data_IF_789515256814
#
_entry.id   IF_789515256814
#
_cell.length_a   1.000
_cell.length_b   1.000
_cell.length_c   1.000
_cell.angle_alpha   90.00
_cell.angle_beta   90.00
_cell.angle_gamma   90.00
#
_symmetry.space_group_name_H-M   'P 1'
#
loop_
_entity.id
_entity.type
_entity.pdbx_description
1 polymer ?
#
# COMPACT_ATOMS: atom_id res chain seq x y z
N UNK A 1 51.99 -14.91 -6.23
CA UNK A 1 51.78 -16.04 -7.32
C UNK A 1 50.51 -15.21 -8.15
N UNK A 2 50.85 -15.88 -9.64
CA UNK A 2 50.20 -15.10 -10.80
C UNK A 2 48.72 -15.71 -10.35
N UNK A 3 48.66 -17.07 -10.37
CA UNK A 3 47.20 -18.05 -10.63
C UNK A 3 46.20 -17.16 -9.13
N UNK A 4 46.66 -16.54 -7.98
CA UNK A 4 46.35 -16.27 -6.89
C UNK A 4 45.90 -14.60 -7.10
N UNK A 5 46.57 -13.78 -8.30
CA UNK A 5 46.00 -12.76 -8.19
C UNK A 5 45.21 -12.76 -9.54
N UNK A 6 44.92 -13.86 -10.25
CA UNK A 6 43.90 -13.76 -11.18
C UNK A 6 42.75 -14.36 -10.16
N UNK A 7 42.67 -15.33 -9.26
CA UNK A 7 41.35 -15.77 -8.66
C UNK A 7 41.02 -14.47 -7.77
N UNK A 8 41.79 -14.01 -7.14
CA UNK A 8 41.03 -12.49 -6.06
C UNK A 8 40.60 -11.72 -7.34
N UNK A 9 40.87 -11.08 -8.44
CA UNK A 9 40.46 -10.29 -9.27
C UNK A 9 39.08 -10.91 -10.10
N UNK A 10 39.04 -12.17 -10.02
CA UNK A 10 37.69 -12.93 -10.24
C UNK A 10 37.22 -12.75 -9.24
N UNK A 11 37.33 -13.17 -7.94
CA UNK A 11 36.25 -12.67 -7.02
C UNK A 11 35.84 -11.49 -6.60
N UNK A 12 36.39 -10.54 -6.68
CA UNK A 12 36.13 -8.99 -6.50
C UNK A 12 35.12 -8.58 -7.28
N UNK A 13 35.40 -9.43 -8.64
CA UNK A 13 34.18 -9.02 -10.03
C UNK A 13 33.12 -9.94 -10.02
N UNK A 14 33.05 -10.68 -9.14
CA UNK A 14 32.07 -11.87 -8.69
C UNK A 14 31.28 -11.68 -7.40
N UNK A 15 31.62 -10.59 -6.70
CA UNK A 15 31.31 -10.18 -5.79
C UNK A 15 30.35 -8.40 -5.89
N UNK A 16 29.35 -8.14 -6.41
CA UNK A 16 28.48 -7.13 -6.54
C UNK A 16 29.01 -6.49 -5.36
N UNK A 17 29.81 -5.72 -4.90
CA UNK A 17 30.08 -5.00 -3.60
C UNK A 17 29.09 -3.27 -3.75
N UNK A 18 28.63 -2.96 -5.04
CA UNK A 18 27.95 -1.82 -4.91
C UNK A 18 26.07 -2.16 -4.53
N UNK A 19 26.07 -3.53 -4.56
CA UNK A 19 24.39 -4.10 -4.67
C UNK A 19 24.83 -5.00 -3.25
N UNK A 20 25.96 -4.50 -2.44
CA UNK A 20 26.01 -5.57 -0.76
C UNK A 20 24.71 -4.66 0.49
N UNK A 21 24.43 -5.70 0.77
CA UNK A 21 23.77 -5.34 2.07
C UNK A 21 24.20 -4.18 2.77
N UNK A 22 25.42 -3.85 2.66
CA UNK A 22 26.17 -2.93 3.74
C UNK A 22 25.60 -1.80 2.87
N UNK A 23 24.99 -1.13 1.70
CA UNK A 23 24.33 -0.32 1.02
C UNK A 23 22.58 -0.26 1.25
N UNK A 24 22.27 -0.97 1.14
CA UNK A 24 20.79 -1.02 1.65
C UNK A 24 20.10 0.35 2.07
N UNK A 25 19.44 1.34 1.63
CA UNK A 25 19.10 2.15 2.41
C UNK A 25 17.09 1.72 2.34
N UNK A 26 16.90 2.70 3.79
CA UNK A 26 15.39 2.60 4.10
C UNK A 26 14.72 3.49 2.96
N UNK A 27 13.81 2.89 2.31
CA UNK A 27 12.48 3.56 1.09
C UNK A 27 11.77 4.36 1.64
N UNK A 28 11.57 4.65 3.20
CA UNK A 28 11.48 5.84 3.64
C UNK A 28 12.12 6.91 4.03
N UNK A 29 13.20 6.82 4.93
CA UNK A 29 13.94 8.69 5.02
C UNK A 29 14.72 8.05 4.40
N UNK A 30 15.20 7.20 3.26
CA UNK A 30 16.55 7.03 2.52
C UNK A 30 17.99 7.02 2.90
N UNK A 31 18.02 6.98 4.31
CA UNK A 31 18.99 6.49 5.05
C UNK A 31 19.38 5.43 5.02
N UNK A 32 20.81 4.96 4.82
CA UNK A 32 22.00 3.68 5.89
C UNK A 32 22.17 4.06 6.68
N UNK A 33 21.31 4.38 8.11
CA UNK A 33 21.71 4.45 9.19
C UNK A 33 20.61 3.15 10.12
N UNK A 34 21.05 2.89 11.25
CA UNK A 34 20.70 2.13 12.09
C UNK A 34 20.20 0.65 11.52
N UNK A 35 21.03 -0.28 10.96
CA UNK A 35 21.25 -1.24 10.54
C UNK A 35 20.23 -1.83 11.25
N UNK A 36 20.81 -2.19 12.76
CA UNK A 36 19.94 -3.37 14.05
C UNK A 36 18.32 -3.18 14.02
N UNK A 37 17.73 -2.34 13.11
CA UNK A 37 16.38 -2.06 12.89
C UNK A 37 16.12 -2.39 11.15
N UNK A 38 16.81 -2.14 10.35
CA UNK A 38 16.52 -2.29 9.58
C UNK A 38 15.69 -3.22 8.40
N UNK A 39 15.02 -3.53 8.44
CA UNK A 39 14.49 -5.00 7.79
C UNK A 39 14.94 -4.84 6.18
N UNK A 40 14.72 -5.91 5.75
CA UNK A 40 15.92 -6.42 4.16
C UNK A 40 14.73 -7.21 3.63
N UNK A 41 14.73 -7.04 2.08
CA UNK A 41 13.78 -7.43 1.69
C UNK A 41 13.95 -8.47 0.76
N UNK A 42 13.24 -9.90 1.33
CA UNK A 42 13.76 -11.07 0.49
C UNK A 42 13.87 -11.21 -0.76
N UNK A 43 12.97 -10.55 -1.82
CA UNK A 43 13.19 -10.72 -3.28
C UNK A 43 14.16 -9.73 -3.32
N UNK A 44 14.01 -8.51 -3.00
CA UNK A 44 14.86 -6.93 -3.48
C UNK A 44 15.99 -6.97 -2.64
N UNK A 45 17.08 -5.87 -3.42
CA UNK A 45 18.39 -5.26 -2.69
C UNK A 45 17.35 -3.80 -1.72
N UNK A 46 16.50 -4.00 -1.26
CA UNK A 46 15.84 -2.39 -0.34
C UNK A 46 15.61 -3.00 0.95
N UNK A 47 15.51 -2.06 1.55
CA UNK A 47 15.40 -1.82 3.10
C UNK A 47 14.14 -1.21 3.63
N UNK A 48 13.93 -1.03 4.83
CA UNK A 48 12.64 -0.26 5.14
C UNK A 48 13.31 -0.60 6.92
N UNK A 49 13.24 0.61 7.77
CA UNK A 49 13.10 0.26 9.58
C UNK A 49 11.64 0.48 9.96
N UNK A 50 12.29 -0.75 10.72
CA UNK A 50 10.84 -0.93 11.90
C UNK A 50 9.75 0.59 12.24
N UNK A 51 10.57 1.39 12.81
CA UNK A 51 10.13 2.76 12.60
C UNK A 51 9.49 3.33 11.82
N UNK A 52 10.57 3.37 10.33
CA UNK A 52 9.92 3.88 9.05
C UNK A 52 8.37 3.42 8.54
N UNK A 53 8.20 2.32 8.64
CA UNK A 53 7.18 1.39 8.17
C UNK A 53 6.31 1.97 9.20
N UNK A 54 4.65 1.50 8.18
CA UNK A 54 3.20 1.84 8.45
C UNK A 54 2.38 0.64 8.34
N UNK A 55 1.51 -0.14 9.19
CA UNK A 55 1.88 0.92 10.60
C UNK A 55 3.60 0.83 11.24
N UNK A 56 3.80 1.26 12.39
CA UNK A 56 5.02 1.04 12.91
C UNK A 56 5.75 0.03 13.33
N UNK A 57 6.62 -1.09 12.85
CA UNK A 57 6.86 -2.12 13.91
C UNK A 57 7.84 -1.85 14.88
N UNK A 58 7.34 -3.06 15.86
CA UNK A 58 8.29 -2.86 17.17
C UNK A 58 9.41 -3.95 17.32
N UNK A 59 9.14 -5.27 16.37
CA UNK A 59 9.68 -6.44 16.53
C UNK A 59 9.99 -6.40 14.66
N UNK A 60 11.16 -7.61 14.61
CA UNK A 60 11.20 -8.45 13.46
C UNK A 60 10.19 -9.34 13.20
N UNK A 61 9.42 -9.28 12.03
CA UNK A 61 8.84 -10.66 11.75
C UNK A 61 8.99 -11.44 11.61
N UNK A 62 8.24 -12.91 12.13
CA UNK A 62 8.89 -14.28 11.93
C UNK A 62 8.41 -14.42 10.65
N UNK A 63 9.79 -15.35 9.32
CA UNK A 63 9.50 -15.41 8.17
C UNK A 63 10.22 -14.63 7.17
N UNK A 64 9.57 -15.04 5.72
CA UNK A 64 10.33 -13.57 5.06
C UNK A 64 9.47 -12.60 4.72
N UNK A 65 10.00 -11.33 4.90
CA UNK A 65 9.34 -10.30 4.43
C UNK A 65 9.70 -9.69 3.02
N UNK A 66 8.72 -8.97 2.91
CA UNK A 66 8.59 -8.17 1.69
C UNK A 66 8.41 -6.74 1.75
N UNK A 67 9.07 -5.62 0.99
CA UNK A 67 8.89 -4.96 0.63
C UNK A 67 7.77 -4.32 0.12
N UNK A 68 6.79 -2.99 0.36
CA UNK A 68 5.67 -2.67 -0.74
C UNK A 68 5.60 -2.73 -2.03
N UNK A 69 7.08 -2.54 -2.77
CA UNK A 69 6.86 -2.63 -4.35
C UNK A 69 7.23 -3.90 -4.79
N UNK A 70 7.79 -4.92 -3.73
CA UNK A 70 7.55 -6.20 -4.56
C UNK A 70 6.32 -6.69 -4.16
N UNK A 71 5.80 -6.54 -2.71
CA UNK A 71 4.29 -7.20 -2.83
C UNK A 71 3.47 -6.17 -4.02
N UNK A 72 3.51 -5.29 -4.63
CA UNK A 72 3.37 -4.63 -5.60
C UNK A 72 3.10 -5.34 -6.63
N UNK A 73 4.71 -5.54 -7.48
CA UNK A 73 4.91 -6.13 -8.46
C UNK A 73 4.47 -7.54 -8.62
N UNK A 74 4.26 -8.55 -7.25
CA UNK A 74 3.37 -9.64 -7.24
C UNK A 74 2.51 -9.73 -7.44
N UNK A 75 1.21 -8.56 -7.15
CA UNK A 75 -0.10 -8.61 -7.42
C UNK A 75 -0.82 -7.79 -8.25
N UNK A 76 -0.04 -6.87 -8.92
CA UNK A 76 -0.02 -6.58 -10.45
C UNK A 76 1.09 -7.08 -11.39
N UNK A 77 0.63 -6.99 -12.34
CA UNK A 77 1.92 -7.64 -13.23
C UNK A 77 3.18 -6.15 -13.87
N UNK A 78 2.99 -5.80 -12.73
CA UNK A 78 4.90 -4.67 -13.27
C UNK A 78 5.69 -5.65 -13.46
N UNK A 79 6.28 -5.23 -14.73
CA UNK A 79 7.85 -5.94 -15.38
C UNK A 79 8.80 -4.41 -15.05
N UNK A 80 9.55 -5.19 -13.93
CA UNK A 80 11.11 -4.10 -13.00
C UNK A 80 12.13 -5.10 -14.74
N UNK A 81 12.31 -4.04 -15.58
CA UNK A 81 13.40 -4.23 -16.52
C UNK A 81 14.79 -4.62 -15.60
N UNK A 82 15.12 -3.91 -14.74
CA UNK A 82 16.32 -3.88 -13.66
C UNK A 82 16.61 -4.74 -13.06
N UNK A 83 15.95 -5.95 -13.17
CA UNK A 83 15.52 -7.45 -12.44
C UNK A 83 16.49 -8.00 -12.05
N UNK A 84 17.38 -7.67 -10.47
CA UNK A 84 18.72 -8.41 -9.81
C UNK A 84 18.10 -9.89 -10.08
N UNK A 85 19.04 -10.84 -10.61
CA UNK A 85 18.42 -12.47 -11.03
C UNK A 85 18.57 -13.02 -9.14
N UNK A 86 17.33 -13.85 -9.70
CA UNK A 86 16.25 -14.17 -8.31
C UNK A 86 17.16 -15.45 -7.84
N UNK A 87 17.86 -15.26 -6.36
CA UNK A 87 18.08 -16.59 -5.82
C UNK A 87 17.41 -17.73 -5.72
N UNK A 88 17.49 -18.21 -6.98
CA UNK A 88 16.01 -19.64 -6.90
C UNK A 88 16.28 -20.43 -5.51
N UNK A 89 15.69 -20.53 -4.73
CA UNK A 89 15.57 -21.79 -3.55
C UNK A 89 14.98 -23.13 -4.34
N UNK A 90 15.34 -24.08 -5.02
CA UNK A 90 14.86 -25.30 -6.13
C UNK A 90 13.85 -26.04 -4.85
N UNK A 91 12.40 -25.87 -4.78
CA UNK A 91 11.31 -26.53 -4.10
C UNK A 91 11.44 -27.79 -4.79
N UNK A 92 11.54 -28.80 -4.57
CA UNK A 92 10.97 -30.48 -5.21
C UNK A 92 9.57 -30.39 -4.76
N UNK A 93 8.83 -30.89 -5.56
CA UNK A 93 7.76 -31.48 -5.76
C UNK A 93 7.90 -32.93 -5.76
N UNK A 94 7.19 -33.52 -5.27
CA UNK A 94 6.92 -34.98 -4.89
C UNK A 94 6.05 -35.33 -6.19
N UNK A 95 6.28 -35.80 -7.13
CA UNK A 95 5.02 -36.99 -7.40
C UNK A 95 4.87 -38.19 -7.15
N UNK A 96 3.55 -38.40 -7.21
CA UNK A 96 2.69 -39.83 -6.54
C UNK A 96 2.23 -40.70 -7.91
N UNK A 97 2.63 -42.15 -7.50
CA UNK A 97 1.30 -42.90 -8.16
C UNK A 97 2.64 -43.78 -9.37
N UNK A 98 2.30 -44.63 -10.04
CA UNK A 98 0.73 -45.32 -10.47
C UNK A 98 1.05 -46.89 -9.32
N UNK A 99 0.10 -47.90 -10.11
CA UNK A 99 -0.24 -49.02 -9.50
C UNK A 99 -1.01 -49.47 -7.91
N UNK A 100 -2.20 -50.05 -7.73
CA UNK A 100 -2.90 -51.11 -8.92
C UNK A 100 -3.12 -52.54 -8.26
N UNK A 101 -4.79 -52.27 -8.14
CA UNK A 101 -5.93 -53.15 -8.12
C UNK A 101 -6.00 -53.25 -6.35
N UNK A 102 -7.38 -54.26 -5.86
CA UNK A 102 -7.98 -54.82 -6.46
C UNK A 102 -9.51 -54.93 -5.60
N UNK A 103 -10.58 -54.86 -5.60
CA UNK A 103 -12.07 -55.57 -5.13
C UNK A 103 -12.03 -55.82 -3.71
N UNK A 104 -13.43 -55.90 -3.55
CA UNK A 104 -14.38 -56.13 -3.49
C UNK A 104 -15.37 -55.66 -2.95
N UNK A 105 -16.93 -55.44 -3.00
CA UNK A 105 -18.50 -55.64 -2.53
C UNK A 105 -18.93 -54.69 -1.84
N UNK A 106 -20.12 -54.82 -1.34
CA UNK A 106 -20.71 -54.16 -0.88
C UNK A 106 -21.99 -54.95 0.64
N UNK A 107 -22.38 -54.53 1.30
CA UNK A 107 -23.77 -54.42 1.43
C UNK A 107 -24.61 -53.54 2.56
N UNK A 108 -25.92 -52.43 2.11
CA UNK A 108 -26.57 -52.18 2.78
C UNK A 108 -26.70 -51.20 3.91
N UNK A 109 -27.48 -49.93 4.87
CA UNK A 109 -28.94 -49.86 4.20
C UNK A 109 -29.14 -48.42 5.10
N UNK A 110 -30.50 -48.32 3.91
CA UNK A 110 -31.73 -47.35 4.57
C UNK A 110 -31.14 -46.19 5.18
N UNK A 111 -31.86 -44.60 4.54
CA UNK A 111 -33.22 -44.54 4.21
C UNK A 111 -34.24 -43.29 5.11
N UNK A 112 -35.24 -42.98 5.51
CA UNK A 112 -35.18 -42.15 4.18
C UNK A 112 -36.20 -40.86 4.59
N UNK A 113 -36.59 -39.71 4.09
CA UNK A 113 -37.51 -38.82 4.01
C UNK A 113 -37.70 -37.76 4.93
N UNK A 114 -38.49 -36.44 4.89
CA UNK A 114 -39.36 -35.56 3.91
C UNK A 114 -40.78 -36.30 4.63
N UNK A 115 -41.50 -34.67 5.14
CA UNK A 115 -41.31 -33.88 4.35
C UNK A 115 -42.71 -32.59 4.89
N UNK A 116 -43.07 -31.51 4.55
CA UNK A 116 -44.46 -30.77 4.77
C UNK A 116 -44.25 -29.71 5.04
N UNK A 117 -45.43 -28.78 5.21
CA UNK A 117 -45.49 -27.29 4.88
C UNK A 117 -46.91 -26.97 5.62
N UNK A 118 -47.48 -25.48 6.17
CA UNK A 118 -48.29 -24.90 5.92
C UNK A 118 -49.53 -24.78 6.71
N UNK A 119 -49.49 -23.26 7.08
CA UNK A 119 -50.81 -22.19 7.54
C UNK A 119 -51.82 -21.89 8.13
N UNK A 120 -52.05 -20.66 8.35
CA UNK A 120 -53.19 -19.63 9.31
C UNK A 120 -53.34 -19.61 10.49
N UNK A 121 -53.77 -19.10 11.51
CA UNK A 121 -54.71 -17.85 11.14
C UNK A 121 -55.02 -17.27 12.31
N UNK A 122 -56.04 -16.13 12.75
CA UNK A 122 -55.88 -14.43 12.26
C UNK A 122 -55.86 -13.83 13.49
N UNK A 123 -56.23 -12.58 13.87
CA UNK A 123 -56.93 -11.35 14.46
C UNK A 123 -55.88 -10.47 14.72
N UNK A 124 -55.61 -9.48 14.77
CA UNK A 124 -56.17 -8.21 15.05
C UNK A 124 -56.14 -7.04 16.57
N UNK A 125 -56.17 -6.56 16.38
CA UNK A 125 -56.14 -4.86 15.53
C UNK A 125 -55.28 -3.93 16.18
N UNK A 126 -55.45 -2.97 15.80
CA UNK A 126 -55.93 -1.56 15.19
C UNK A 126 -54.74 -0.35 14.30
N UNK A 127 -55.58 1.34 14.55
CA UNK A 127 -55.25 1.93 13.92
C UNK A 127 -55.36 3.27 13.73
N UNK A 128 -54.98 4.51 13.97
CA UNK A 128 -54.71 5.19 12.20
C UNK A 128 -53.39 6.30 12.44
N UNK A 129 -53.08 5.85 11.45
CA UNK A 129 -52.96 6.74 9.84
C UNK A 129 -53.00 8.29 10.26
N UNK A 130 -51.14 8.98 9.83
CA UNK A 130 -51.05 9.91 8.45
C UNK A 130 -50.30 9.67 7.49
N UNK A 131 -50.96 9.89 6.11
CA UNK A 131 -50.19 9.31 4.86
C UNK A 131 -48.68 10.39 4.30
N UNK A 132 -48.36 9.46 3.65
CA UNK A 132 -47.23 10.39 2.82
C UNK A 132 -46.43 9.39 2.13
N UNK A 133 -47.03 8.86 0.74
CA UNK A 133 -45.84 7.90 -0.39
C UNK A 133 -45.36 8.87 -0.63
N UNK A 134 -44.07 8.58 -1.07
CA UNK A 134 -42.91 7.41 -1.71
C UNK A 134 -42.94 7.54 -2.95
N UNK A 135 -41.18 6.60 -2.56
CA UNK A 135 -40.36 6.90 -4.29
C UNK A 135 -39.38 5.39 -3.40
N UNK A 136 -39.25 4.44 -4.35
CA UNK A 136 -38.91 3.19 -4.99
C UNK A 136 -37.39 3.16 -4.36
N UNK A 137 -37.44 2.35 -3.52
CA UNK A 137 -35.32 2.01 -3.17
C UNK A 137 -34.51 1.33 -4.46
N UNK A 138 -34.11 2.01 -4.97
CA UNK A 138 -32.75 1.93 -5.67
C UNK A 138 -32.10 0.64 -6.27
N UNK A 139 -32.47 0.33 -7.84
CA UNK A 139 -31.41 -0.83 -7.84
C UNK A 139 -29.59 -0.32 -8.07
N UNK A 140 -29.59 -0.25 -6.88
CA UNK A 140 -27.67 -0.75 -6.70
C UNK A 140 -27.16 -1.55 -7.47
N UNK A 141 -27.15 -1.21 -8.86
CA UNK A 141 -26.17 -2.40 -9.68
C UNK A 141 -24.51 -2.08 -8.42
N UNK A 142 -24.79 -3.81 -8.09
CA UNK A 142 -23.45 -4.37 -6.96
C UNK A 142 -22.15 -4.24 -7.67
N UNK A 143 -21.58 -3.16 -8.31
CA UNK A 143 -20.18 -3.26 -8.82
C UNK A 143 -19.25 -4.39 -8.20
N UNK A 144 -18.28 -5.31 -8.54
CA UNK A 144 -17.74 -6.45 -7.95
C UNK A 144 -16.33 -5.83 -7.27
N UNK A 145 -15.79 -5.67 -6.53
CA UNK A 145 -14.76 -5.34 -5.52
C UNK A 145 -13.44 -5.67 -6.15
N UNK A 146 -13.19 -6.06 -7.20
CA UNK A 146 -12.52 -7.31 -7.47
C UNK A 146 -11.09 -6.78 -8.45
N UNK A 147 -10.48 -5.02 -7.97
CA UNK A 147 -9.90 -5.24 -8.96
C UNK A 147 -9.30 -3.37 -8.79
N UNK A 148 -9.78 -2.71 -7.62
CA UNK A 148 -9.68 -1.49 -7.27
C UNK A 148 -8.66 -1.48 -6.22
N UNK A 149 -8.24 -2.16 -5.38
CA UNK A 149 -7.24 -1.93 -4.07
C UNK A 149 -5.86 -2.21 -4.26
N UNK A 150 -5.42 -2.99 -5.71
CA UNK A 150 -3.88 -2.86 -6.15
C UNK A 150 -3.53 -1.57 -6.54
N UNK A 151 -3.96 -0.45 -6.39
CA UNK A 151 -3.48 0.74 -7.65
C UNK A 151 -2.96 1.61 -6.52
N UNK A 152 -3.14 1.26 -5.05
CA UNK A 152 -3.03 2.48 -3.90
C UNK A 152 -1.63 1.92 -3.30
N UNK A 153 -1.11 0.95 -3.50
CA UNK A 153 0.44 0.53 -2.79
C UNK A 153 1.31 1.56 -2.98
N UNK A 154 1.69 2.24 -4.05
CA UNK A 154 2.03 3.81 -4.25
C UNK A 154 1.67 4.54 -3.91
N UNK A 155 0.59 5.12 -3.38
CA UNK A 155 -0.06 6.06 -2.55
C UNK A 155 0.59 5.59 -1.13
N UNK A 156 0.58 4.65 -0.77
CA UNK A 156 1.17 4.26 0.65
C UNK A 156 2.66 4.23 0.57
N UNK A 157 3.23 4.02 -0.35
CA UNK A 157 4.78 4.33 -0.20
C UNK A 157 5.09 5.98 -0.12
N UNK A 158 4.28 6.41 -1.03
CA UNK A 158 4.54 8.24 -1.45
C UNK A 158 4.33 8.67 0.40
N UNK A 159 3.41 8.74 0.90
CA UNK A 159 2.87 8.89 1.98
C UNK A 159 3.53 8.56 3.10
N UNK A 160 4.45 7.23 3.14
CA UNK A 160 5.47 6.81 4.26
C UNK A 160 6.51 8.02 3.83
N UNK A 161 6.98 8.19 2.66
CA UNK A 161 8.20 9.30 2.38
C UNK A 161 7.73 10.39 2.61
N UNK A 162 6.99 11.18 2.27
CA UNK A 162 6.61 12.58 2.72
C UNK A 162 5.97 12.79 4.15
N UNK A 163 5.77 11.46 4.87
CA UNK A 163 5.39 11.64 6.77
C UNK A 163 7.16 11.86 7.01
N UNK A 164 8.29 11.38 6.30
CA UNK A 164 9.25 11.24 7.14
C UNK A 164 10.46 12.54 6.38
N UNK A 165 9.73 13.20 5.66
CA UNK A 165 10.82 13.95 4.74
C UNK A 165 11.15 15.18 6.03
N UNK A 166 12.00 15.87 5.75
CA UNK A 166 12.81 16.94 7.06
C UNK A 166 11.73 18.09 6.92
N UNK A 167 11.20 18.45 6.20
CA UNK A 167 10.26 19.58 5.61
C UNK A 167 8.76 19.37 5.81
N UNK A 168 8.12 17.83 6.25
CA UNK A 168 7.11 17.88 6.27
C UNK A 168 6.39 18.32 7.98
N UNK A 169 7.00 18.92 8.41
CA UNK A 169 7.06 19.38 10.07
C UNK A 169 5.47 20.39 10.20
N UNK A 170 5.04 21.12 9.01
CA UNK A 170 4.03 22.04 9.36
C UNK A 170 2.50 20.87 8.88
N UNK A 171 3.03 19.96 8.11
CA UNK A 171 1.98 19.14 7.36
C UNK A 171 1.72 17.57 8.26
N UNK A 172 2.43 17.57 9.62
CA UNK A 172 1.94 15.93 9.53
C UNK A 172 0.68 15.71 10.16
N UNK A 173 0.14 17.00 10.90
CA UNK A 173 -1.00 16.76 11.56
C UNK A 173 -1.64 18.00 11.26
N UNK A 174 -3.14 18.29 11.88
CA UNK A 174 -4.28 18.67 11.34
C UNK A 174 -3.91 20.51 12.06
N UNK A 175 -3.66 21.42 11.40
CA UNK A 175 -3.47 22.61 12.32
C UNK A 175 -4.68 23.20 12.98
N UNK A 176 -4.20 23.49 14.07
CA UNK A 176 -5.08 24.07 15.43
C UNK A 176 -5.05 25.19 15.04
N UNK A 177 -7.04 25.50 14.58
CA UNK A 177 -6.81 27.35 14.65
C UNK A 177 -7.27 27.91 15.83
N UNK A 178 -7.04 27.68 16.88
CA UNK A 178 -6.90 28.12 18.22
C UNK A 178 -5.72 28.75 18.47
N UNK A 179 -4.16 28.40 17.70
CA UNK A 179 -2.91 28.33 17.83
C UNK A 179 -2.75 28.94 16.18
N UNK A 180 -3.30 29.13 15.38
CA UNK A 180 -3.26 29.46 14.46
C UNK A 180 -4.44 30.82 13.86
N UNK A 181 -4.45 31.91 14.70
CA UNK A 181 -5.51 33.33 14.04
C UNK A 181 -6.04 32.88 12.92
N UNK A 182 -7.27 33.17 11.99
CA UNK A 182 -7.60 33.64 10.93
C UNK A 182 -7.78 32.51 9.99
N UNK A 183 -6.84 31.20 10.28
CA UNK A 183 -6.56 30.15 9.19
C UNK A 183 -7.91 29.60 8.55
N UNK A 184 -9.20 28.60 9.37
CA UNK A 184 -10.32 28.94 9.48
C UNK A 184 -11.25 29.80 8.37
N UNK A 185 -10.79 30.69 8.50
CA UNK A 185 -11.37 32.15 7.95
C UNK A 185 -11.33 31.83 6.55
N UNK A 186 -9.84 31.59 6.11
CA UNK A 186 -9.15 31.70 4.82
C UNK A 186 -9.33 30.06 3.95
N UNK A 187 -8.74 29.34 5.02
CA UNK A 187 -8.81 27.34 4.32
C UNK A 187 -10.36 27.21 4.98
N UNK A 188 -11.08 26.69 3.62
CA UNK A 188 -11.82 26.08 4.13
C UNK A 188 -12.24 25.01 4.09
N UNK A 189 -11.01 24.00 3.02
CA UNK A 189 -10.85 22.59 2.79
C UNK A 189 -9.61 22.36 3.48
N UNK A 190 -9.23 22.00 5.06
CA UNK A 190 -7.87 21.92 5.08
C UNK A 190 -7.51 20.24 5.03
N UNK A 191 -6.26 20.24 5.17
CA UNK A 191 -5.60 18.78 4.75
C UNK A 191 -4.68 18.89 5.47
N UNK A 192 -4.22 17.42 5.81
CA UNK A 192 -2.44 17.23 6.39
C UNK A 192 -2.49 15.54 6.45
N UNK A 193 -1.47 14.85 6.54
CA UNK A 193 -0.68 13.74 6.31
C UNK A 193 -1.34 12.74 7.07
N UNK A 194 -1.89 13.25 8.37
CA UNK A 194 -2.51 12.11 9.00
C UNK A 194 -3.81 11.83 8.93
N UNK A 195 -4.78 13.00 8.50
CA UNK A 195 -5.89 13.18 8.14
C UNK A 195 -5.82 11.70 6.52
N UNK A 196 -4.62 12.28 5.63
CA UNK A 196 -4.84 11.90 4.06
C UNK A 196 -4.34 9.93 4.72
N UNK A 197 -3.68 9.88 5.33
CA UNK A 197 -3.48 8.33 6.30
C UNK A 197 -4.34 8.02 6.53
N UNK A 198 -5.18 8.36 7.65
CA UNK A 198 -6.25 8.27 8.15
C UNK A 198 -7.50 7.70 7.06
N UNK A 199 -7.99 8.32 5.86
CA UNK A 199 -8.23 8.11 4.81
C UNK A 199 -7.65 7.21 4.20
N UNK A 200 -6.51 6.75 4.16
CA UNK A 200 -5.83 5.88 3.33
C UNK A 200 -6.20 4.63 3.57
N UNK A 201 -5.83 3.87 5.00
CA UNK A 201 -6.38 3.29 5.89
C UNK A 201 -7.27 2.65 6.23
N UNK A 202 -8.59 3.61 5.82
CA UNK A 202 -9.78 2.73 5.87
C UNK A 202 -10.25 2.39 4.67
N UNK A 203 -10.06 2.79 3.61
CA UNK A 203 -10.05 2.42 1.62
C UNK A 203 -11.27 3.38 1.48
N UNK A 204 -10.46 4.93 1.87
CA UNK A 204 -11.28 5.89 1.91
C UNK A 204 -10.95 6.55 0.49
N UNK A 205 -10.09 6.67 -0.13
CA UNK A 205 -9.44 6.54 -1.58
C UNK A 205 -10.22 5.45 -2.59
N UNK A 206 -11.06 6.22 -3.71
CA UNK A 206 -11.78 5.34 -4.44
C UNK A 206 -10.58 4.90 -6.17
N UNK A 207 -9.80 6.04 -6.01
CA UNK A 207 -8.14 5.85 -7.35
C UNK A 207 -6.88 6.81 -6.11
N UNK A 208 -6.09 6.88 -7.16
CA UNK A 208 -4.71 7.10 -7.33
C UNK A 208 -5.09 8.92 -7.43
N UNK A 209 -5.84 9.34 -8.06
CA UNK A 209 -6.18 10.65 -8.05
C UNK A 209 -6.42 11.47 -7.47
N UNK A 210 -7.51 10.65 -6.40
CA UNK A 210 -7.98 10.62 -5.11
C UNK A 210 -7.21 11.49 -3.95
N UNK A 211 -5.75 10.69 -3.79
CA UNK A 211 -5.24 10.72 -2.89
C UNK A 211 -4.05 11.85 -3.23
N UNK A 212 -3.72 12.28 -4.53
CA UNK A 212 -2.87 13.28 -5.30
C UNK A 212 -3.74 14.56 -5.52
N UNK A 213 -5.13 14.77 -5.28
CA UNK A 213 -5.55 15.85 -5.07
C UNK A 213 -5.89 16.18 -3.45
N UNK A 214 -5.64 14.89 -2.76
CA UNK A 214 -5.61 15.54 -1.06
C UNK A 214 -4.32 16.43 -0.85
N UNK A 215 -3.36 15.52 -1.61
CA UNK A 215 -1.64 16.11 -1.23
C UNK A 215 -1.69 17.18 -2.28
N UNK A 216 -2.03 17.84 -3.33
CA UNK A 216 -2.32 19.01 -3.75
C UNK A 216 -2.39 20.04 -2.67
N UNK A 217 -3.59 19.61 -1.74
CA UNK A 217 -4.66 20.64 -1.43
C UNK A 217 -4.10 20.55 -0.43
N UNK A 218 -3.18 19.90 0.55
CA UNK A 218 -1.86 20.38 1.58
C UNK A 218 -1.18 21.17 1.16
N UNK A 219 -0.54 21.51 0.02
CA UNK A 219 0.50 22.83 -0.30
C UNK A 219 0.01 23.69 -0.93
N UNK A 220 -1.27 23.65 -1.33
CA UNK A 220 -2.24 24.60 -2.31
C UNK A 220 -2.83 25.30 -0.84
N UNK A 221 -3.32 25.17 0.34
CA UNK A 221 -3.67 25.65 1.47
C UNK A 221 -2.23 26.12 2.13
N UNK A 222 -1.31 25.42 2.25
CA UNK A 222 -0.55 26.12 2.35
C UNK A 222 0.26 27.57 2.32
N UNK A 223 0.18 27.76 0.48
CA UNK A 223 0.25 28.71 -0.15
C UNK A 223 -0.69 29.74 -0.27
N UNK A 224 -1.93 29.85 0.38
CA UNK A 224 -3.37 30.09 0.13
C UNK A 224 -2.96 30.93 1.76
N UNK A 225 -2.64 30.42 2.24
CA UNK A 225 -2.40 30.95 4.38
C UNK A 225 -0.69 31.82 4.19
N UNK A 226 0.46 31.51 3.46
CA UNK A 226 1.50 31.61 4.31
C UNK A 226 2.19 32.14 3.23
N UNK A 227 3.07 33.53 3.67
CA UNK A 227 3.91 33.64 2.54
C UNK A 227 5.16 32.94 1.88
N UNK A 228 5.50 32.86 0.89
CA UNK A 228 6.21 31.55 0.24
C UNK A 228 7.59 31.90 0.86
N UNK A 229 7.90 33.08 0.85
CA UNK A 229 9.62 33.31 1.97
C UNK A 229 9.59 33.01 3.23
N UNK A 230 8.05 32.50 3.93
CA UNK A 230 7.98 32.03 5.14
C UNK A 230 8.71 31.07 5.36
N UNK A 231 9.13 30.19 6.66
CA UNK A 231 9.89 29.27 6.92
C UNK A 231 8.55 27.70 6.56
N UNK A 232 7.32 27.69 6.80
CA UNK A 232 6.42 27.45 6.18
C UNK A 232 6.37 27.12 4.20
N UNK A 233 6.03 28.71 4.01
CA UNK A 233 5.90 28.53 2.38
C UNK A 233 7.16 27.65 1.86
N UNK A 234 8.47 28.14 2.21
CA UNK A 234 9.21 27.22 1.87
C UNK A 234 9.45 25.90 2.11
N UNK A 235 9.13 25.33 3.05
CA UNK A 235 8.83 24.22 3.49
C UNK A 235 7.73 23.44 2.92
N UNK A 236 6.52 24.20 2.31
CA UNK A 236 5.66 23.81 1.68
C UNK A 236 5.93 23.50 -0.06
N UNK A 237 6.70 24.43 -0.52
CA UNK A 237 7.12 24.49 -1.66
C UNK A 237 8.31 23.22 -1.98
N UNK A 238 8.99 23.28 -0.99
CA UNK A 238 10.21 21.50 -1.04
C UNK A 238 9.52 20.11 -0.56
N UNK A 239 8.17 20.49 -0.11
CA UNK A 239 7.31 19.20 -0.07
C UNK A 239 6.56 18.75 -1.09
N UNK A 240 5.95 20.23 -2.38
CA UNK A 240 5.34 19.82 -3.14
C UNK A 240 6.09 19.28 -4.10
N UNK A 241 7.44 19.79 -4.44
CA UNK A 241 8.41 19.16 -5.21
C UNK A 241 8.75 17.93 -5.02
N UNK A 242 8.74 17.49 -3.71
CA UNK A 242 9.25 15.86 -3.65
C UNK A 242 8.22 15.21 -3.83
N UNK A 243 6.71 15.44 -3.46
CA UNK A 243 5.45 14.49 -3.90
C UNK A 243 5.36 14.30 -5.23
N UNK A 244 6.01 15.53 -5.93
CA UNK A 244 5.53 15.71 -7.69
C UNK A 244 6.15 14.86 -7.84
N UNK A 245 7.60 14.74 -7.56
CA UNK A 245 8.90 13.72 -8.65
C UNK A 245 8.92 12.23 -8.01
N UNK A 246 8.30 12.06 -7.08
CA UNK A 246 7.48 10.66 -6.47
C UNK A 246 6.18 10.51 -6.79
N UNK A 247 5.26 11.22 -7.57
CA UNK A 247 4.28 10.92 -7.79
C UNK A 247 4.64 10.08 -9.75
N UNK A 248 5.73 11.75 -10.22
CA UNK A 248 5.91 11.15 -11.77
C UNK A 248 6.71 9.66 -11.68
N UNK A 249 7.54 9.72 -10.97
CA UNK A 249 7.89 7.91 -10.48
C UNK A 249 7.17 6.71 -11.19
N UNK A 250 6.16 6.86 -10.14
CA UNK A 250 5.23 5.72 -10.10
C UNK A 250 3.78 5.88 -11.33
N UNK A 251 3.24 6.97 -11.64
CA UNK A 251 2.34 7.11 -12.03
C UNK A 251 2.33 7.96 -13.42
N UNK A 252 3.43 8.81 -14.11
CA UNK A 252 3.52 9.20 -14.97
C UNK A 252 4.60 8.90 -15.99
N UNK A 253 5.55 8.24 -15.55
CA UNK A 253 6.73 7.23 -16.11
C UNK A 253 6.56 6.25 -17.40
N UNK A 254 5.23 6.29 -18.15
CA UNK A 254 4.28 5.28 -18.56
C UNK A 254 4.64 5.95 -20.10
N UNK A 255 4.88 7.07 -20.34
CA UNK A 255 4.52 7.96 -21.62
C UNK A 255 5.99 8.34 -22.87
N UNK A 256 7.14 8.03 -22.25
CA UNK A 256 8.15 8.27 -23.02
C UNK A 256 9.04 6.92 -23.15
N UNK A 257 8.77 5.92 -23.71
CA UNK A 257 9.55 4.61 -24.57
C UNK A 257 9.20 4.36 -26.01
N UNK A 258 9.63 4.67 -27.10
CA UNK A 258 9.48 4.22 -28.27
C UNK A 258 8.60 5.33 -28.97
N UNK A 259 8.66 5.19 -30.51
CA UNK A 259 9.14 4.27 -31.30
C UNK A 259 10.77 5.19 -31.32
#
# INVERSE_FOLDING_TARGET
>A
DAQVSLCIYQLERSIAWEKSVVRATCLVCRKGDDDENLLLCDSCDRGCHLYCHRPKMTEVPDGDWFCSLCIAQMQGGYQDEYGSPRRGKKRKSGTSGPFGGKEELSPRSRAAAAGGAQQHSILANTSPRYSGEGLSPSKRRRVSPRGQNADLTFCEIILMEIESHEAAWPFLEPVNPRLVPGYRKIIKNPMDFATMRARLLRGGYSSCEEFAADAALVFDNCRTFNEDESEVGKAGLAMRQFFESRWEEFYQGKHETNP
#
